data_IF_306006472386
#
_entry.id   IF_306006472386
#
_cell.length_a   1.000
_cell.length_b   1.000
_cell.length_c   1.000
_cell.angle_alpha   90.00
_cell.angle_beta   90.00
_cell.angle_gamma   90.00
#
_symmetry.space_group_name_H-M   'P 1'
#
loop_
_entity.id
_entity.type
_entity.pdbx_description
1 polymer ?
#
# COMPACT_ATOMS: atom_id res chain seq x y z
N UNK A 1 56.29 27.08 -73.33
CA UNK A 1 55.90 27.07 -72.60
C UNK A 1 54.36 26.75 -72.24
N UNK A 2 53.91 25.57 -71.06
CA UNK A 2 52.72 25.95 -71.00
C UNK A 2 52.94 24.74 -69.96
N UNK A 3 52.21 25.40 -68.65
CA UNK A 3 52.21 24.59 -67.86
C UNK A 3 50.90 23.49 -67.66
N UNK A 4 51.13 22.74 -67.27
CA UNK A 4 49.62 21.75 -67.05
C UNK A 4 49.70 21.44 -65.59
N UNK A 5 48.38 22.58 -65.18
CA UNK A 5 47.83 22.32 -63.34
C UNK A 5 47.49 20.97 -63.61
N UNK A 6 47.56 20.15 -63.00
CA UNK A 6 46.68 18.99 -62.42
C UNK A 6 46.18 19.22 -61.06
N UNK A 7 45.00 19.28 -61.77
CA UNK A 7 43.95 19.17 -60.38
C UNK A 7 44.23 18.00 -59.84
N UNK A 8 43.84 17.75 -58.92
CA UNK A 8 44.04 16.46 -57.78
C UNK A 8 42.41 16.08 -57.37
N UNK A 9 41.66 15.51 -58.37
CA UNK A 9 40.36 15.32 -57.91
C UNK A 9 40.33 14.31 -56.87
N UNK A 10 40.01 14.62 -55.80
CA UNK A 10 39.93 13.64 -54.67
C UNK A 10 39.31 12.19 -55.08
N UNK A 11 39.17 10.89 -55.00
CA UNK A 11 38.78 9.66 -55.41
C UNK A 11 37.39 9.58 -54.61
N UNK A 12 35.84 9.58 -54.29
CA UNK A 12 34.97 9.95 -54.00
C UNK A 12 34.79 8.47 -53.61
N UNK A 13 34.36 8.08 -52.23
CA UNK A 13 34.56 6.98 -51.78
C UNK A 13 33.37 6.80 -51.21
N UNK A 14 32.14 7.10 -52.02
CA UNK A 14 30.89 7.10 -51.94
C UNK A 14 30.09 5.21 -51.78
N UNK A 15 30.78 4.59 -52.05
CA UNK A 15 30.01 3.49 -51.98
C UNK A 15 30.55 2.75 -50.68
N UNK A 16 31.17 3.75 -49.99
CA UNK A 16 31.16 2.75 -48.18
C UNK A 16 30.54 3.76 -47.50
N UNK A 17 29.80 4.91 -48.43
CA UNK A 17 28.90 5.50 -46.99
C UNK A 17 27.34 5.11 -47.17
N UNK A 18 27.12 4.75 -48.07
CA UNK A 18 25.65 3.88 -48.53
C UNK A 18 25.77 2.24 -47.77
N UNK A 19 27.33 1.77 -47.56
CA UNK A 19 27.63 0.38 -47.06
C UNK A 19 27.57 0.33 -45.54
N UNK A 20 27.96 1.77 -44.70
CA UNK A 20 28.04 2.30 -43.78
C UNK A 20 26.18 2.93 -43.06
N UNK A 21 25.54 2.98 -43.67
CA UNK A 21 24.09 3.44 -43.69
C UNK A 21 22.90 2.09 -43.43
N UNK A 22 23.16 1.41 -44.61
CA UNK A 22 22.80 -0.33 -44.94
C UNK A 22 23.17 -0.64 -43.07
N UNK A 23 24.63 -0.51 -42.47
CA UNK A 23 25.00 -1.26 -41.14
C UNK A 23 23.71 -0.49 -40.25
N UNK A 24 23.79 0.57 -39.80
CA UNK A 24 23.48 1.43 -39.13
C UNK A 24 21.73 1.41 -38.87
N UNK A 25 20.89 1.09 -40.21
CA UNK A 25 19.70 0.87 -40.44
C UNK A 25 19.34 -0.40 -39.58
N UNK A 26 20.12 -1.62 -39.91
CA UNK A 26 19.91 -2.69 -39.52
C UNK A 26 20.06 -2.72 -38.23
N UNK A 27 20.88 -2.32 -37.55
CA UNK A 27 21.23 -2.18 -36.12
C UNK A 27 20.02 -1.32 -35.31
N UNK A 28 19.98 0.09 -36.10
CA UNK A 28 18.39 0.52 -35.38
C UNK A 28 17.20 -0.67 -35.74
N UNK A 29 17.03 -1.15 -36.77
CA UNK A 29 16.08 -1.98 -37.02
C UNK A 29 15.90 -3.26 -35.49
N UNK A 30 16.94 -3.70 -35.19
CA UNK A 30 16.94 -5.26 -34.21
C UNK A 30 16.82 -3.91 -32.98
N UNK A 31 17.88 -3.26 -32.71
CA UNK A 31 17.63 -2.08 -31.82
C UNK A 31 16.07 -2.12 -31.17
N UNK A 32 15.78 -0.97 -32.21
CA UNK A 32 14.23 -0.83 -32.02
C UNK A 32 13.24 -2.04 -32.05
N UNK A 33 12.98 -3.65 -32.36
CA UNK A 33 12.76 -4.49 -32.48
C UNK A 33 12.46 -5.12 -31.08
N UNK A 34 13.90 -5.11 -30.61
CA UNK A 34 14.03 -5.58 -29.04
C UNK A 34 13.44 -4.66 -28.48
N UNK A 35 13.80 -3.16 -28.41
CA UNK A 35 13.16 -2.02 -27.64
C UNK A 35 11.84 -2.28 -27.56
N UNK A 36 11.46 -2.64 -28.94
CA UNK A 36 9.57 -2.50 -29.06
C UNK A 36 9.13 -3.89 -28.13
N UNK A 37 10.05 -4.68 -28.30
CA UNK A 37 9.83 -6.16 -27.66
C UNK A 37 9.69 -5.78 -26.05
N UNK A 38 10.52 -5.40 -26.18
CA UNK A 38 11.09 -5.21 -24.18
C UNK A 38 9.71 -4.50 -23.61
N UNK A 39 9.32 -3.30 -24.28
CA UNK A 39 8.25 -2.32 -24.32
C UNK A 39 6.97 -3.32 -24.33
N UNK A 40 6.45 -4.11 -24.70
CA UNK A 40 5.36 -5.35 -25.15
C UNK A 40 5.41 -5.78 -23.80
N UNK A 41 6.71 -6.69 -23.88
CA UNK A 41 6.98 -8.21 -23.08
C UNK A 41 7.73 -7.79 -21.99
N UNK A 42 7.15 -6.58 -21.08
CA UNK A 42 8.31 -6.73 -19.77
C UNK A 42 7.93 -8.15 -18.87
N UNK A 43 9.33 -8.24 -18.48
CA UNK A 43 8.27 -9.62 -17.53
C UNK A 43 8.00 -9.19 -16.49
N UNK A 44 6.76 -10.19 -16.43
CA UNK A 44 5.91 -9.95 -15.10
C UNK A 44 6.97 -10.42 -14.23
N UNK A 45 7.04 -9.55 -13.29
CA UNK A 45 8.31 -10.04 -11.92
C UNK A 45 7.89 -11.38 -11.76
N UNK A 46 8.75 -11.86 -11.06
CA UNK A 46 8.25 -13.33 -11.33
C UNK A 46 7.78 -13.95 -9.77
N UNK A 47 7.13 -12.86 -8.82
CA UNK A 47 7.02 -12.97 -7.97
C UNK A 47 5.51 -12.30 -7.79
N UNK A 48 5.00 -11.56 -9.02
CA UNK A 48 3.29 -10.79 -8.94
C UNK A 48 2.71 -11.20 -8.48
N UNK A 49 2.35 -12.64 -9.05
CA UNK A 49 1.39 -13.69 -8.01
C UNK A 49 1.62 -13.61 -7.03
N UNK A 50 2.56 -13.48 -6.12
CA UNK A 50 2.80 -14.14 -4.89
C UNK A 50 2.47 -12.51 -3.88
N UNK A 51 3.15 -11.35 -4.40
CA UNK A 51 3.04 -10.28 -4.25
C UNK A 51 1.19 -9.87 -4.23
N UNK A 52 0.56 -9.65 -4.78
CA UNK A 52 -0.77 -10.07 -5.26
C UNK A 52 -1.44 -10.73 -4.03
N UNK A 53 -1.60 -11.71 -4.26
CA UNK A 53 -2.30 -12.38 -2.96
C UNK A 53 -1.58 -12.30 -1.37
N UNK A 54 -0.57 -11.41 -1.56
CA UNK A 54 0.19 -10.83 -0.02
C UNK A 54 -0.63 -9.69 0.31
N UNK A 55 -0.70 -9.01 -0.68
CA UNK A 55 -1.43 -7.63 -0.47
C UNK A 55 -3.21 -8.08 -0.57
N UNK A 56 -3.55 -8.11 -1.20
CA UNK A 56 -5.17 -9.31 -0.98
C UNK A 56 -5.56 -9.68 0.49
N UNK A 57 -4.76 -10.18 1.03
CA UNK A 57 -4.27 -10.44 2.66
C UNK A 57 -4.51 -9.58 3.37
N UNK A 58 -3.48 -8.89 3.08
CA UNK A 58 -3.34 -7.80 4.00
C UNK A 58 -4.63 -6.56 3.68
N UNK A 59 -5.09 -6.25 2.71
CA UNK A 59 -6.27 -5.56 2.99
C UNK A 59 -7.60 -6.18 3.58
N UNK A 60 -7.64 -7.48 3.23
CA UNK A 60 -8.70 -8.38 4.46
C UNK A 60 -8.29 -7.85 5.87
N UNK A 61 -7.32 -8.31 6.13
CA UNK A 61 -6.89 -7.96 8.09
C UNK A 61 -7.32 -6.55 8.03
N UNK A 62 -6.51 -5.61 7.13
CA UNK A 62 -6.93 -4.11 7.27
C UNK A 62 -8.18 -4.06 7.32
N UNK A 63 -8.94 -4.63 6.13
CA UNK A 63 -10.35 -4.32 6.41
C UNK A 63 -11.38 -4.57 7.39
N UNK A 64 -11.19 -6.05 8.03
CA UNK A 64 -11.80 -6.45 9.19
C UNK A 64 -10.89 -5.96 10.33
N UNK A 65 -9.70 -4.94 10.90
CA UNK A 65 -9.55 -4.13 11.92
C UNK A 65 -10.03 -3.26 12.03
N UNK A 66 -10.08 -2.25 10.63
CA UNK A 66 -11.05 -1.63 10.31
C UNK A 66 -12.42 -1.45 11.20
N UNK A 67 -13.14 -2.38 10.63
CA UNK A 67 -14.38 -3.07 11.15
C UNK A 67 -14.64 -2.81 12.67
N UNK A 68 -13.47 -3.40 13.18
CA UNK A 68 -13.59 -4.28 14.25
C UNK A 68 -13.58 -3.09 15.34
N UNK A 69 -12.38 -1.69 15.01
CA UNK A 69 -12.24 -0.33 16.08
C UNK A 69 -13.11 0.54 15.44
N UNK A 70 -14.07 0.63 14.53
CA UNK A 70 -14.99 1.65 14.49
C UNK A 70 -16.52 1.42 14.37
N UNK A 71 -16.76 0.37 14.57
CA UNK A 71 -18.26 -0.67 15.21
C UNK A 71 -18.51 -0.89 16.45
N UNK A 72 -20.02 -0.59 16.48
CA UNK A 72 -19.71 -1.16 18.14
C UNK A 72 -20.48 -2.70 17.95
N UNK A 73 -20.08 -3.17 18.92
CA UNK A 73 -20.34 -4.69 19.16
C UNK A 73 -20.13 -5.47 20.20
N UNK A 74 -21.05 -6.35 21.00
CA UNK A 74 -21.58 -6.91 21.69
C UNK A 74 -19.94 -8.09 21.95
N UNK A 75 -19.27 -7.98 22.77
CA UNK A 75 -17.81 -9.09 23.21
C UNK A 75 -18.59 -10.37 24.24
N UNK A 76 -19.64 -9.70 25.22
CA UNK A 76 -20.07 -11.15 25.72
C UNK A 76 -21.73 -10.09 26.56
N UNK A 77 -22.72 -10.87 25.56
CA UNK A 77 -23.67 -10.52 26.21
C UNK A 77 -24.39 -10.51 27.58
N UNK A 78 -23.65 -11.68 27.81
CA UNK A 78 -24.15 -11.97 29.19
C UNK A 78 -23.75 -11.53 30.83
N UNK A 79 -22.61 -11.14 30.15
CA UNK A 79 -21.80 -9.95 31.25
C UNK A 79 -22.19 -8.36 31.09
N UNK A 80 -22.83 -8.36 30.10
CA UNK A 80 -23.14 -6.85 29.57
C UNK A 80 -21.73 -5.87 28.79
N UNK A 81 -21.20 -7.06 28.38
CA UNK A 81 -19.90 -6.46 28.07
C UNK A 81 -20.12 -5.99 26.47
N UNK A 82 -19.55 -4.65 26.45
CA UNK A 82 -20.00 -3.98 24.65
C UNK A 82 -18.46 -3.70 24.10
N UNK A 83 -18.32 -3.76 23.10
CA UNK A 83 -17.31 -2.77 22.33
C UNK A 83 -17.32 -1.98 21.90
N UNK A 84 -16.94 -0.32 21.87
CA UNK A 84 -16.98 0.42 21.34
C UNK A 84 -16.31 1.23 20.39
N UNK A 85 -16.19 1.87 19.36
CA UNK A 85 -15.68 2.30 18.42
C UNK A 85 -14.71 3.58 19.50
N UNK A 86 -13.17 3.32 18.74
CA UNK A 86 -12.22 3.80 19.51
C UNK A 86 -12.33 5.10 19.37
N UNK A 87 -12.95 6.00 18.26
CA UNK A 87 -13.17 7.17 18.37
C UNK A 87 -13.66 7.94 19.73
N UNK A 88 -14.78 7.12 19.85
CA UNK A 88 -15.60 7.29 21.32
C UNK A 88 -15.03 7.17 22.57
N UNK A 89 -14.25 5.62 22.44
CA UNK A 89 -13.56 5.82 23.47
C UNK A 89 -12.39 6.97 23.89
N UNK A 90 -12.00 7.00 23.15
CA UNK A 90 -10.77 8.38 23.56
C UNK A 90 -11.42 9.63 23.65
N UNK A 91 -12.68 9.46 23.54
CA UNK A 91 -13.67 10.90 23.89
C UNK A 91 -14.07 11.07 25.34
N UNK A 92 -14.52 9.47 26.12
CA UNK A 92 -14.88 9.12 26.63
C UNK A 92 -13.86 9.24 27.98
N UNK A 93 -12.75 8.68 27.64
CA UNK A 93 -11.09 8.89 28.57
C UNK A 93 -10.94 10.07 28.86
N UNK A 94 -10.73 10.99 27.88
CA UNK A 94 -10.20 12.57 27.61
C UNK A 94 -11.82 13.14 28.78
N UNK A 95 -12.76 12.54 28.55
CA UNK A 95 -13.77 13.02 29.40
C UNK A 95 -13.68 12.79 30.98
N UNK A 96 -13.37 11.62 31.21
CA UNK A 96 -13.04 11.11 32.29
C UNK A 96 -11.94 11.88 33.38
N UNK A 97 -10.97 11.63 32.64
CA UNK A 97 -9.36 12.49 32.95
C UNK A 97 -9.84 13.77 33.13
N UNK A 98 -10.81 14.75 32.30
CA UNK A 98 -11.38 16.01 32.77
C UNK A 98 -11.98 15.84 34.22
N UNK A 99 -12.92 14.94 34.59
CA UNK A 99 -13.98 14.86 35.47
C UNK A 99 -13.33 13.48 36.17
N UNK A 100 -12.51 13.78 36.91
CA UNK A 100 -11.70 12.41 37.77
C UNK A 100 -12.77 12.22 39.21
N UNK A 101 -13.63 12.73 39.63
CA UNK A 101 -14.39 12.26 40.46
C UNK A 101 -15.85 11.59 40.05
N UNK A 102 -16.05 11.48 38.49
CA UNK A 102 -16.90 10.74 38.35
C UNK A 102 -16.59 9.28 38.22
N UNK A 103 -15.48 8.96 37.28
CA UNK A 103 -15.22 7.39 37.81
C UNK A 103 -15.78 6.35 39.16
N UNK A 104 -14.65 7.44 40.02
CA UNK A 104 -14.68 6.91 41.17
C UNK A 104 -16.36 6.68 42.33
N UNK A 105 -16.97 7.30 41.67
CA UNK A 105 -18.35 7.93 42.10
C UNK A 105 -19.31 6.19 41.34
N UNK A 106 -19.14 5.60 40.47
CA UNK A 106 -19.63 4.46 39.37
C UNK A 106 -19.29 3.64 40.51
N UNK A 107 -17.98 3.62 40.79
CA UNK A 107 -17.51 1.83 41.84
C UNK A 107 -17.90 2.26 42.47
N UNK A 108 -18.27 3.50 43.31
CA UNK A 108 -19.05 3.93 44.59
C UNK A 108 -20.56 3.31 44.54
N UNK A 109 -21.25 3.76 43.65
CA UNK A 109 -22.57 2.85 43.31
C UNK A 109 -22.90 1.34 43.22
N UNK A 110 -21.73 0.84 42.44
CA UNK A 110 -21.68 -0.38 42.01
C UNK A 110 -21.72 -1.17 43.12
N UNK A 111 -20.29 -1.14 43.79
CA UNK A 111 -20.34 -1.77 45.25
C UNK A 111 -21.66 -1.78 45.98
N UNK A 112 -22.36 -0.46 46.22
CA UNK A 112 -23.40 -0.85 47.04
C UNK A 112 -24.72 -1.35 46.38
N UNK A 113 -25.09 -1.84 45.33
CA UNK A 113 -25.65 -2.70 44.63
C UNK A 113 -25.11 -3.97 44.68
N UNK A 114 -24.12 -4.47 44.80
CA UNK A 114 -24.15 -6.08 45.18
C UNK A 114 -23.83 -6.36 46.52
N UNK A 115 -23.65 -5.54 47.33
CA UNK A 115 -23.80 -5.42 48.74
C UNK A 115 -25.51 -5.66 49.61
N UNK A 116 -26.38 -5.55 48.86
CA UNK A 116 -27.68 -5.39 49.12
C UNK A 116 -28.43 -6.45 48.66
N UNK A 117 -28.02 -7.25 47.90
CA UNK A 117 -28.58 -8.45 47.45
C UNK A 117 -28.33 -10.11 47.91
N UNK A 118 -27.13 -9.58 48.84
CA UNK A 118 -26.88 -11.18 49.84
C UNK A 118 -27.21 -10.95 51.60
N UNK A 119 -27.71 -9.90 51.36
CA UNK A 119 -28.06 -9.78 52.99
C UNK A 119 -29.75 -10.10 53.19
N UNK A 120 -30.60 -10.93 52.40
CA UNK A 120 -32.00 -10.83 51.96
C UNK A 120 -32.12 -12.60 51.97
N UNK A 121 -31.45 -13.04 51.87
CA UNK A 121 -31.39 -14.99 52.14
C UNK A 121 -31.16 -15.26 53.40
N UNK A 122 -30.85 -14.55 54.46
CA UNK A 122 -30.68 -15.53 55.77
C UNK A 122 -31.76 -14.54 57.06
N UNK A 123 -32.94 -14.92 56.31
CA UNK A 123 -34.49 -15.21 57.66
C UNK A 123 -34.69 -15.79 57.08
#
# INVERSE_FOLDING_TARGET
>A
MSSHSSNIEAPSNKKYTWGGVGVVAIVALIGGLAMFLYFINAPKPINSEIVSERKARLAEVNAKQNELISTYAWIDQSKGVVRIPIERAMQITVEELRHPNTAKKEEASNEVSEGKENSNSEK
#
